data_IF_554134319228
#
_entry.id   IF_554134319228
#
_cell.length_a   1.000
_cell.length_b   1.000
_cell.length_c   1.000
_cell.angle_alpha   90.00
_cell.angle_beta   90.00
_cell.angle_gamma   90.00
#
_symmetry.space_group_name_H-M   'P 1'
#
loop_
_entity.id
_entity.type
_entity.pdbx_description
1 polymer ?
#
# COMPACT_ATOMS: atom_id res chain seq x y z
N UNK A 1 -8.45 -6.50 -15.90
CA UNK A 1 -7.03 -5.47 -16.72
C UNK A 1 -7.37 -4.55 -15.94
N UNK A 2 -6.52 -3.73 -15.94
CA UNK A 2 -6.08 -2.83 -15.30
C UNK A 2 -7.17 -1.79 -14.41
N UNK A 3 -8.63 -1.71 -15.56
CA UNK A 3 -9.02 -0.90 -14.33
C UNK A 3 -9.65 -1.74 -13.27
N UNK A 4 -9.59 -3.12 -13.80
CA UNK A 4 -10.50 -4.22 -12.85
C UNK A 4 -9.46 -4.39 -11.76
N UNK A 5 -8.07 -3.52 -11.23
CA UNK A 5 -7.32 -3.63 -10.08
C UNK A 5 -8.12 -2.56 -9.73
N UNK A 6 -8.64 -1.30 -10.24
CA UNK A 6 -8.57 -0.62 -8.90
C UNK A 6 -10.08 -0.77 -8.06
N UNK A 7 -10.72 -1.86 -8.89
CA UNK A 7 -12.32 -1.88 -8.47
C UNK A 7 -11.77 -2.81 -7.48
N UNK A 8 -10.92 -4.13 -7.71
CA UNK A 8 -11.05 -5.39 -6.65
C UNK A 8 -9.80 -5.09 -5.82
N UNK A 9 -8.99 -4.32 -5.86
CA UNK A 9 -7.63 -4.41 -5.39
C UNK A 9 -6.48 -4.74 -6.15
N UNK A 10 -5.19 -4.19 -5.89
CA UNK A 10 -3.99 -4.46 -6.46
C UNK A 10 -2.66 -4.63 -5.06
N UNK A 11 -2.84 -6.19 -4.87
CA UNK A 11 -1.61 -5.84 -3.39
C UNK A 11 0.09 -5.84 -3.74
N UNK A 12 0.40 -4.98 -3.17
CA UNK A 12 2.01 -4.77 -4.02
C UNK A 12 3.02 -5.15 -2.98
N UNK A 13 2.91 -5.03 -1.17
CA UNK A 13 3.69 -5.16 -0.74
C UNK A 13 2.96 -6.22 0.41
N UNK A 14 3.79 -6.84 1.04
CA UNK A 14 3.49 -8.27 2.02
C UNK A 14 4.66 -8.95 2.67
N UNK A 15 4.03 -8.18 4.25
CA UNK A 15 5.09 -8.38 5.35
C UNK A 15 4.51 -9.19 6.37
N UNK A 16 4.92 -10.04 6.95
CA UNK A 16 4.36 -10.82 8.23
C UNK A 16 5.25 -10.26 9.31
N UNK A 17 4.46 -9.89 10.33
CA UNK A 17 5.15 -9.51 11.98
C UNK A 17 5.45 -10.70 12.52
N UNK A 18 6.21 -10.48 13.74
CA UNK A 18 6.70 -11.35 14.63
C UNK A 18 5.52 -12.42 15.30
N UNK A 19 4.23 -11.80 15.77
CA UNK A 19 2.87 -12.13 15.91
C UNK A 19 2.45 -13.46 14.89
N UNK A 20 2.67 -13.18 13.33
CA UNK A 20 1.78 -14.04 12.66
C UNK A 20 0.97 -13.01 11.89
N UNK A 21 0.58 -11.71 12.39
CA UNK A 21 0.13 -10.87 11.53
C UNK A 21 0.51 -10.65 9.58
N UNK A 22 -0.03 -10.80 9.09
CA UNK A 22 0.33 -10.62 7.55
C UNK A 22 -0.50 -8.77 7.50
N UNK A 23 0.51 -7.94 6.67
CA UNK A 23 0.86 -6.71 6.25
C UNK A 23 0.19 -6.51 5.20
N UNK A 24 -0.67 -5.71 4.35
CA UNK A 24 -0.73 -5.75 3.26
C UNK A 24 -1.09 -4.15 2.30
N UNK A 25 -0.52 -4.15 1.84
CA UNK A 25 -0.54 -2.93 1.26
C UNK A 25 -1.13 -3.16 -0.14
N UNK A 26 -2.37 -2.41 -0.68
CA UNK A 26 -2.96 -2.44 -1.45
C UNK A 26 -3.03 -0.95 -2.09
N UNK A 27 -2.20 -1.05 -3.56
CA UNK A 27 -2.29 0.18 -4.10
C UNK A 27 -3.75 1.45 -4.39
N UNK A 28 -4.68 0.76 -3.94
CA UNK A 28 -5.90 1.10 -4.37
C UNK A 28 -6.92 1.86 -2.92
N UNK A 29 -6.54 0.63 -2.51
CA UNK A 29 -7.41 0.98 -1.32
C UNK A 29 -6.81 0.32 0.53
N UNK A 30 -5.63 0.77 0.36
CA UNK A 30 -4.68 1.17 1.43
C UNK A 30 -4.20 0.33 2.14
N UNK A 31 -3.36 0.19 3.72
CA UNK A 31 -3.16 -0.75 4.31
C UNK A 31 -3.49 -1.42 4.75
N UNK A 32 -3.49 -2.76 5.16
CA UNK A 32 -4.37 -3.78 5.85
C UNK A 32 -3.39 -4.50 6.62
N UNK A 33 -3.97 -4.88 7.66
CA UNK A 33 -3.48 -5.85 8.84
C UNK A 33 -4.81 -7.08 8.60
N UNK A 34 -3.99 -8.44 8.61
CA UNK A 34 -4.77 -9.84 7.98
C UNK A 34 -4.19 -10.75 9.70
N UNK A 35 -5.58 -11.11 10.00
CA UNK A 35 -5.33 -12.56 10.50
C UNK A 35 -5.56 -13.74 9.55
N UNK A 36 -4.41 -14.19 8.98
CA UNK A 36 -4.29 -15.30 7.88
C UNK A 36 -4.91 -16.27 8.55
N UNK A 37 -5.20 -16.86 9.90
CA UNK A 37 -5.74 -17.73 10.65
C UNK A 37 -7.22 -18.02 10.56
N UNK A 38 -7.79 -16.61 10.68
CA UNK A 38 -9.53 -16.39 10.92
C UNK A 38 -10.30 -15.84 9.53
N UNK A 39 -8.94 -15.08 8.56
CA UNK A 39 -9.56 -14.06 7.63
C UNK A 39 -9.89 -12.84 7.97
N UNK A 40 -10.07 -12.14 9.04
CA UNK A 40 -10.61 -11.54 9.61
C UNK A 40 -9.11 -10.01 9.21
N UNK A 41 -9.43 -9.34 8.54
CA UNK A 41 -8.90 -8.13 8.24
C UNK A 41 -9.42 -6.33 8.93
N UNK A 42 -8.52 -5.56 8.76
CA UNK A 42 -8.37 -3.99 9.57
C UNK A 42 -7.88 -2.98 8.69
N UNK A 43 -7.92 -2.29 8.25
CA UNK A 43 -7.57 -1.06 7.51
C UNK A 43 -6.81 -0.38 8.27
N UNK A 44 -5.08 -0.48 8.59
CA UNK A 44 -4.38 0.71 9.57
C UNK A 44 -4.26 1.93 9.00
N UNK A 45 -4.02 1.85 7.18
CA UNK A 45 -3.82 2.89 6.63
C UNK A 45 -4.85 3.55 5.66
N UNK A 46 -5.67 4.63 5.59
CA UNK A 46 -6.11 4.82 4.75
C UNK A 46 -5.30 6.35 3.87
N UNK A 47 -5.30 5.99 2.71
CA UNK A 47 -3.98 6.11 1.44
C UNK A 47 -5.20 7.74 1.10
N UNK A 48 -6.73 7.30 1.13
CA UNK A 48 -7.08 8.50 0.26
C UNK A 48 -6.97 9.76 1.54
N UNK A 49 -6.49 9.65 2.41
CA UNK A 49 -6.47 11.18 3.45
C UNK A 49 -4.68 11.89 3.31
N UNK A 50 -4.89 13.06 3.08
CA UNK A 50 -3.45 13.37 3.05
C UNK A 50 -2.24 12.81 4.61
N UNK A 51 -1.27 12.63 4.18
CA UNK A 51 -0.40 12.91 5.19
C UNK A 51 0.74 13.69 5.17
N UNK A 52 0.90 14.35 6.09
CA UNK A 52 1.77 15.42 5.79
C UNK A 52 1.60 16.49 4.51
N UNK A 53 0.09 16.68 4.07
CA UNK A 53 0.18 17.31 2.64
C UNK A 53 -0.09 16.65 1.50
N UNK A 54 0.50 15.40 1.81
CA UNK A 54 0.79 14.68 0.26
C UNK A 54 -0.19 13.04 0.38
N UNK A 55 -0.79 13.08 -0.88
CA UNK A 55 -1.65 11.81 -1.13
C UNK A 55 -0.79 10.69 -1.96
N UNK A 56 -0.79 9.73 -0.91
CA UNK A 56 0.20 8.28 -1.82
C UNK A 56 -0.65 7.93 -2.66
N UNK A 57 -0.07 8.01 -4.07
CA UNK A 57 -0.62 6.94 -5.42
C UNK A 57 -0.46 6.03 -5.25
N UNK A 58 1.07 5.61 -5.64
CA UNK A 58 1.31 4.30 -5.36
C UNK A 58 2.36 3.34 -4.28
N UNK A 59 1.30 3.12 -2.87
CA UNK A 59 1.92 2.58 -1.66
C UNK A 59 2.28 1.26 -2.74
N UNK A 60 3.68 0.78 -1.85
CA UNK A 60 4.18 -0.65 -2.70
C UNK A 60 4.96 -1.51 -1.81
N UNK A 61 6.03 -0.91 -1.10
CA UNK A 61 7.00 -2.04 0.09
C UNK A 61 6.67 -1.90 1.34
N UNK A 62 6.33 -2.71 2.08
CA UNK A 62 6.28 -2.66 3.65
C UNK A 62 7.17 -3.18 4.38
N UNK A 63 7.53 -2.70 5.16
CA UNK A 63 8.68 -3.32 6.47
C UNK A 63 8.17 -3.14 7.92
N UNK A 64 8.63 -4.27 9.17
CA UNK A 64 8.40 -3.88 10.35
C UNK A 64 9.34 -4.02 11.46
N UNK A 65 9.65 -3.27 12.04
CA UNK A 65 10.61 -2.88 12.43
C UNK A 65 10.55 -4.14 14.35
N UNK A 66 11.31 -4.35 14.54
CA UNK A 66 11.35 -4.92 15.86
C UNK A 66 10.41 -4.58 16.87
N UNK A 67 10.87 -3.39 17.17
CA UNK A 67 10.07 -2.50 18.20
C UNK A 67 8.24 -2.53 17.63
N UNK A 68 7.96 -2.53 16.17
CA UNK A 68 6.49 -2.70 15.68
C UNK A 68 6.46 -1.45 15.15
N UNK A 69 7.77 -0.67 14.78
CA UNK A 69 7.29 -0.06 13.81
C UNK A 69 6.87 -0.27 12.51
N UNK A 70 6.01 1.00 12.01
CA UNK A 70 6.19 -0.09 10.58
C UNK A 70 6.73 1.19 9.80
N UNK A 71 7.25 0.89 8.39
CA UNK A 71 7.98 1.75 7.05
C UNK A 71 7.11 1.15 5.99
N UNK A 72 7.02 1.80 5.11
CA UNK A 72 6.24 1.79 3.89
C UNK A 72 7.19 2.85 2.82
N UNK A 73 6.35 2.56 1.75
CA UNK A 73 7.21 3.41 0.84
C UNK A 73 6.03 4.01 -0.72
N UNK A 74 6.13 4.77 -1.11
CA UNK A 74 5.12 5.41 -2.03
C UNK A 74 5.64 5.42 -3.18
N UNK A 75 5.68 4.84 -4.50
CA UNK A 75 6.05 5.06 -5.26
C UNK A 75 6.14 6.21 -6.17
N UNK A 76 5.00 6.56 -6.01
CA UNK A 76 4.54 8.26 -7.04
C UNK A 76 3.44 8.78 -6.10
N UNK A 77 3.28 9.60 -5.89
CA UNK A 77 2.79 11.08 -5.14
C UNK A 77 1.50 11.24 -6.23
N UNK A 78 2.15 11.36 -7.42
CA UNK A 78 1.61 11.99 -8.90
C UNK A 78 0.46 10.84 -9.45
N UNK A 79 0.79 10.10 -9.86
CA UNK A 79 -0.26 9.09 -10.44
C UNK A 79 -0.41 7.85 -10.10
N UNK A 80 -1.67 7.51 -10.81
CA UNK A 80 -2.08 6.09 -9.69
C UNK A 80 -1.13 4.58 -10.62
N UNK A 81 -1.27 3.76 -10.58
CA UNK A 81 -0.55 2.32 -10.97
C UNK A 81 -1.04 2.36 -12.60
N UNK A 82 -2.69 2.29 -12.66
CA UNK A 82 -3.19 2.45 -13.86
C UNK A 82 -2.52 3.57 -15.04
N UNK A 83 -2.53 4.07 -14.68
CA UNK A 83 -1.60 5.33 -15.65
C UNK A 83 -0.59 4.75 -15.92
N UNK A 84 0.26 3.99 -16.11
CA UNK A 84 1.38 2.95 -15.87
C UNK A 84 2.47 3.35 -16.99
N UNK A 85 2.03 4.31 -17.75
CA UNK A 85 3.14 5.05 -19.08
C UNK A 85 3.39 6.41 -18.35
N UNK A 86 2.73 7.24 -17.64
CA UNK A 86 2.45 8.37 -16.73
C UNK A 86 3.95 8.19 -15.45
N UNK A 87 3.52 7.20 -15.35
CA UNK A 87 3.93 6.43 -13.87
C UNK A 87 5.63 6.34 -14.30
N UNK A 88 6.19 5.20 -15.25
CA UNK A 88 7.09 5.66 -15.71
C UNK A 88 7.82 6.63 -16.22
N UNK A 89 7.06 7.60 -16.70
CA UNK A 89 7.60 9.15 -16.86
C UNK A 89 7.47 10.09 -16.07
N UNK A 90 7.40 9.41 -14.85
CA UNK A 90 7.23 10.71 -13.83
C UNK A 90 8.47 10.77 -12.93
N UNK A 91 9.47 11.77 -12.53
CA UNK A 91 10.23 12.05 -11.47
C UNK A 91 9.83 11.27 -10.39
N UNK A 92 10.72 10.42 -9.86
CA UNK A 92 10.79 9.39 -8.55
C UNK A 92 10.64 10.27 -7.51
N UNK A 93 9.04 10.75 -7.12
CA UNK A 93 8.88 12.05 -5.89
C UNK A 93 8.40 11.60 -4.41
N UNK A 94 9.10 10.28 -4.01
CA UNK A 94 8.86 9.15 -3.40
C UNK A 94 9.67 9.91 -1.97
#
# INVERSE_FOLDING_TARGET
>A
GLHDEESCGRPLGLRFDKHGNLFVIDTYHGIFKVNVKTGSYEKIIDITKPIEGRIPMIPNSIDIASNGDIYWTDSSSDFKLYDGVMTLLADPSG
#
